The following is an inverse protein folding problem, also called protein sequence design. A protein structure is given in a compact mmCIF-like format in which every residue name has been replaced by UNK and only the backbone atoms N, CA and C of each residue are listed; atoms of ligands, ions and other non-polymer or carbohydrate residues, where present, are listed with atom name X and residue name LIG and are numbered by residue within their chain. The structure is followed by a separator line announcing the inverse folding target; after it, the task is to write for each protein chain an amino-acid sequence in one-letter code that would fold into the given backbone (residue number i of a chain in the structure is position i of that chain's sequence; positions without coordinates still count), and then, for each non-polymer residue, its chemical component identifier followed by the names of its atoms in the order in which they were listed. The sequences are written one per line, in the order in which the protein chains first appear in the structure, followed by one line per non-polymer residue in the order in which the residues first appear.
data_IF_202793145182
#
_entry.id   IF_202793145182
#
_cell.length_a   1.000
_cell.length_b   1.000
_cell.length_c   1.000
_cell.angle_alpha   90.00
_cell.angle_beta   90.00
_cell.angle_gamma   90.00
#
_symmetry.space_group_name_H-M   'P 1'
#
loop_
_entity.id
_entity.type
_entity.pdbx_description
1 polymer ?
#
# COMPACT_ATOMS: atom_id res chain seq x y z
N UNK A 1 -27.33 6.44 39.08
CA UNK A 1 -26.10 6.24 38.08
C UNK A 1 -26.68 4.86 37.20
N UNK A 2 -27.60 5.08 36.39
CA UNK A 2 -27.65 4.70 35.67
C UNK A 2 -27.39 4.59 33.75
N UNK A 3 -26.53 5.29 33.27
CA UNK A 3 -26.79 6.12 32.04
C UNK A 3 -25.65 5.71 31.46
N UNK A 4 -24.48 5.23 31.62
CA UNK A 4 -23.30 5.03 31.52
C UNK A 4 -22.91 3.70 30.73
N UNK A 5 -23.22 2.57 31.49
CA UNK A 5 -23.63 1.38 30.39
C UNK A 5 -24.12 1.02 28.94
N UNK A 6 -24.78 1.87 28.15
CA UNK A 6 -26.11 1.73 27.28
C UNK A 6 -24.76 2.60 26.13
N UNK A 7 -23.92 3.80 26.74
CA UNK A 7 -23.32 4.26 25.27
C UNK A 7 -21.98 3.71 25.11
N UNK A 8 -21.17 3.03 26.24
CA UNK A 8 -20.13 2.30 26.10
C UNK A 8 -20.28 0.83 24.99
N UNK A 9 -21.42 0.41 24.75
CA UNK A 9 -21.58 -0.57 24.43
C UNK A 9 -21.55 -0.20 22.71
N UNK A 10 -22.63 1.16 22.84
CA UNK A 10 -22.59 1.39 21.27
C UNK A 10 -21.25 2.02 20.76
N UNK A 11 -20.27 2.19 21.40
CA UNK A 11 -18.88 2.77 21.14
C UNK A 11 -17.80 1.49 20.75
N UNK A 12 -18.15 1.03 21.55
CA UNK A 12 -17.33 -0.65 20.73
C UNK A 12 -17.91 -1.60 19.96
N UNK A 13 -19.55 -1.08 19.66
CA UNK A 13 -20.25 -1.96 18.60
C UNK A 13 -19.72 -1.77 17.25
N UNK A 14 -20.08 -0.20 17.28
CA UNK A 14 -19.16 0.78 16.20
C UNK A 14 -17.99 0.39 15.11
N UNK A 15 -17.09 0.52 16.82
CA UNK A 15 -15.45 0.26 16.39
C UNK A 15 -15.20 -1.07 15.65
N UNK A 16 -16.03 -2.06 16.01
CA UNK A 16 -15.83 -3.11 15.59
C UNK A 16 -15.96 -3.58 14.13
N UNK A 17 -17.37 -2.82 13.55
CA UNK A 17 -17.90 -2.82 12.14
C UNK A 17 -17.11 -2.06 11.54
N UNK A 18 -16.42 -0.72 11.87
CA UNK A 18 -15.09 0.04 11.12
C UNK A 18 -13.94 -1.09 10.80
N UNK A 19 -14.15 -1.72 11.63
CA UNK A 19 -12.42 -2.44 11.64
C UNK A 19 -12.71 -3.56 10.55
N UNK A 20 -13.90 -4.41 10.63
CA UNK A 20 -13.80 -5.61 9.79
C UNK A 20 -14.22 -4.63 8.33
N UNK A 21 -15.28 -3.84 8.03
CA UNK A 21 -15.22 -3.53 6.71
C UNK A 21 -14.15 -3.39 5.92
N UNK A 22 -12.94 -2.47 6.26
CA UNK A 22 -11.50 -2.34 5.73
C UNK A 22 -10.62 -3.15 5.52
N UNK A 23 -11.10 -4.69 5.66
CA UNK A 23 -9.99 -5.99 5.51
C UNK A 23 -10.74 -6.30 4.44
N UNK A 24 -11.46 -6.53 3.65
CA UNK A 24 -11.95 -7.16 2.82
C UNK A 24 -12.64 -6.31 1.70
N UNK A 25 -12.15 -5.58 1.17
CA UNK A 25 -12.03 -5.10 -0.23
C UNK A 25 -12.08 -5.75 -0.80
N UNK A 26 -11.35 -7.27 -0.66
CA UNK A 26 -10.68 -7.89 -1.98
C UNK A 26 -11.29 -7.11 -3.17
N UNK A 27 -9.49 -6.73 -3.53
CA UNK A 27 -9.36 -6.18 -4.94
C UNK A 27 -9.78 -6.55 -6.25
N UNK A 28 -11.14 -6.49 -6.33
CA UNK A 28 -11.43 -6.49 -7.56
C UNK A 28 -10.84 -6.06 -9.36
N UNK A 29 -9.76 -5.03 -8.82
CA UNK A 29 -9.33 -4.35 -9.84
C UNK A 29 -8.04 -5.20 -9.86
N UNK A 30 -7.89 -6.04 -9.20
CA UNK A 30 -6.77 -7.21 -9.67
C UNK A 30 -6.84 -8.20 -10.83
N UNK A 31 -8.02 -8.47 -10.94
CA UNK A 31 -8.13 -9.40 -11.94
C UNK A 31 -8.79 -8.70 -13.04
N UNK A 32 -8.37 -7.03 -13.29
CA UNK A 32 -8.99 -6.28 -14.59
C UNK A 32 -8.00 -6.78 -15.43
N UNK A 33 -8.27 -7.34 -17.07
CA UNK A 33 -7.86 -7.71 -18.15
C UNK A 33 -7.36 -6.04 -18.65
N UNK A 34 -7.37 -5.34 -18.15
CA UNK A 34 -6.92 -4.02 -18.84
C UNK A 34 -6.22 -3.32 -17.86
N UNK A 35 -5.26 -2.68 -18.34
CA UNK A 35 -4.23 -2.06 -17.28
C UNK A 35 -4.78 -0.71 -16.93
N UNK A 36 -4.26 -0.83 -15.20
CA UNK A 36 -5.41 0.85 -14.68
C UNK A 36 -4.36 1.98 -15.42
N UNK A 37 -5.09 2.64 -15.28
CA UNK A 37 -5.31 4.42 -16.08
C UNK A 37 -4.64 4.92 -14.49
N UNK A 38 -3.79 4.89 -13.76
CA UNK A 38 -3.64 5.91 -12.35
C UNK A 38 -2.85 7.18 -12.53
N UNK A 39 -2.99 8.21 -12.06
CA UNK A 39 -2.38 9.30 -11.83
C UNK A 39 -1.34 9.27 -11.36
N UNK A 40 0.20 9.72 -11.34
CA UNK A 40 1.07 9.73 -10.27
C UNK A 40 1.07 10.22 -9.11
N UNK A 41 0.33 11.25 -8.72
CA UNK A 41 -0.39 11.68 -7.31
C UNK A 41 -0.59 10.66 -6.67
N UNK A 42 -1.18 9.22 -7.38
CA UNK A 42 -1.91 8.45 -6.62
C UNK A 42 -1.14 7.14 -6.10
N UNK A 43 -0.12 7.43 -7.44
CA UNK A 43 1.26 6.40 -6.19
C UNK A 43 2.14 6.96 -5.65
N UNK A 44 2.04 8.32 -5.65
CA UNK A 44 3.60 8.85 -4.94
C UNK A 44 4.06 8.48 -3.92
N UNK A 45 2.95 8.37 -3.08
CA UNK A 45 3.34 7.84 -1.70
C UNK A 45 4.32 6.60 -1.68
N UNK A 46 4.25 6.24 -2.58
CA UNK A 46 4.74 4.34 -2.64
C UNK A 46 5.69 4.64 -3.34
N UNK A 47 6.30 5.06 -4.19
CA UNK A 47 7.46 5.42 -5.01
C UNK A 47 8.49 5.55 -3.88
N UNK A 48 9.85 4.91 -4.18
CA UNK A 48 10.77 4.96 -3.66
C UNK A 48 12.28 5.87 -4.74
N UNK A 49 13.00 6.39 -4.51
CA UNK A 49 13.48 6.98 -5.41
C UNK A 49 15.40 6.93 -5.15
N UNK A 50 16.06 6.27 -6.02
CA UNK A 50 17.06 5.79 -5.94
C UNK A 50 17.83 6.94 -6.67
N UNK A 51 18.83 7.51 -6.21
CA UNK A 51 19.98 8.06 -7.34
C UNK A 51 21.10 8.18 -6.90
N UNK A 52 22.12 8.28 -7.72
CA UNK A 52 23.60 8.47 -7.28
C UNK A 52 24.15 9.47 -8.29
N UNK A 53 25.24 10.48 -7.90
CA UNK A 53 25.51 11.66 -8.38
C UNK A 53 26.20 11.95 -9.54
N UNK A 54 26.56 10.86 -9.53
CA UNK A 54 27.81 10.87 -10.91
C UNK A 54 27.42 9.93 -12.00
N UNK A 55 25.93 8.83 -12.00
CA UNK A 55 25.40 8.17 -12.85
C UNK A 55 24.40 8.30 -13.45
N UNK A 56 24.62 8.11 -14.33
CA UNK A 56 22.88 8.01 -15.13
C UNK A 56 22.63 6.59 -16.40
N UNK A 57 21.68 6.62 -16.69
CA UNK A 57 21.21 5.40 -17.32
C UNK A 57 21.40 4.11 -16.94
N UNK A 58 19.94 4.44 -15.56
CA UNK A 58 19.85 2.76 -14.86
C UNK A 58 18.96 1.99 -15.81
N UNK A 59 19.38 1.07 -17.41
CA UNK A 59 18.97 0.37 -17.69
C UNK A 59 19.10 -0.63 -17.78
N UNK A 60 20.22 -1.36 -16.97
CA UNK A 60 20.24 -2.82 -16.26
C UNK A 60 20.12 -2.57 -14.75
N UNK A 61 19.05 -3.11 -14.90
CA UNK A 61 18.69 -4.03 -13.38
C UNK A 61 18.54 -5.61 -13.32
N UNK A 62 19.08 -5.96 -11.82
CA UNK A 62 18.95 -7.56 -12.09
C UNK A 62 18.80 -7.73 -10.48
N UNK A 63 17.81 -8.97 -10.06
CA UNK A 63 17.97 -9.25 -8.72
C UNK A 63 18.70 -10.40 -8.34
N UNK A 64 19.09 -9.95 -7.08
CA UNK A 64 19.97 -11.14 -6.86
C UNK A 64 19.08 -11.71 -5.32
N UNK A 65 18.81 -12.71 -5.04
CA UNK A 65 17.95 -13.20 -4.59
C UNK A 65 18.60 -14.04 -3.25
N UNK A 66 19.52 -14.45 -3.07
CA UNK A 66 20.54 -14.94 -1.76
C UNK A 66 21.17 -13.87 -0.99
N UNK A 67 20.83 -12.65 -1.73
CA UNK A 67 21.27 -11.45 -0.64
C UNK A 67 20.26 -10.41 -0.63
N UNK A 68 19.42 -10.97 -1.36
CA UNK A 68 17.60 -9.75 -1.65
C UNK A 68 18.01 -8.70 -1.92
N UNK A 69 19.11 -8.43 -3.17
CA UNK A 69 19.66 -7.07 -3.55
C UNK A 69 18.91 -6.79 -4.67
N UNK A 70 19.06 -5.43 -5.03
CA UNK A 70 18.63 -4.98 -6.45
C UNK A 70 19.82 -4.51 -6.69
N UNK A 71 20.55 -4.78 -7.82
CA UNK A 71 21.80 -4.44 -8.46
C UNK A 71 21.27 -3.67 -9.74
N UNK A 72 21.52 -2.31 -9.27
CA UNK A 72 21.37 -1.31 -10.76
C UNK A 72 23.11 -0.82 -11.56
N UNK A 73 22.91 -1.27 -12.71
CA UNK A 73 24.06 -0.45 -13.39
C UNK A 73 23.58 0.71 -14.46
N UNK A 74 24.48 1.68 -14.26
CA UNK A 74 24.77 3.17 -14.37
C UNK A 74 26.09 3.24 -15.26
#
# INVERSE_FOLDING_TARGET
MKGNGLVALLVVGLGVIGILVSAATEDSQCHRAEHPVIMYKEIAPWLHVFRAENAVDFSQLTFDPGQKELIAGA
#
